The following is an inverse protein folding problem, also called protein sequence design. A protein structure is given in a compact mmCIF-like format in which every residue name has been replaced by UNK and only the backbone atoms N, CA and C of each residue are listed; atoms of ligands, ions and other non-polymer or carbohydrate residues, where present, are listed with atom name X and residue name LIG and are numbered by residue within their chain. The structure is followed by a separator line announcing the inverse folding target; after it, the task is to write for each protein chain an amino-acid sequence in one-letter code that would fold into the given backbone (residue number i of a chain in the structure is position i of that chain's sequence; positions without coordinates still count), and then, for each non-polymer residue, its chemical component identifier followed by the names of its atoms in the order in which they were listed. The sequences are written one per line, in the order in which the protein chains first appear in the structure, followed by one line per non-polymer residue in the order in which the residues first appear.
data_IF_539100002500
#
_entry.id   IF_539100002500
#
_cell.length_a   1.000
_cell.length_b   1.000
_cell.length_c   1.000
_cell.angle_alpha   90.00
_cell.angle_beta   90.00
_cell.angle_gamma   90.00
#
_symmetry.space_group_name_H-M   'P 1'
#
loop_
_entity.id
_entity.type
_entity.pdbx_description
1 polymer ?
#
# COMPACT_ATOMS: atom_id res chain seq x y z
N UNK A 1 -20.84 11.75 -28.24
CA UNK A 1 -20.56 9.92 -27.06
C UNK A 1 -19.94 10.55 -26.18
N UNK A 2 -19.76 9.89 -25.54
CA UNK A 2 -18.83 9.58 -24.18
C UNK A 2 -18.46 8.81 -23.88
N UNK A 3 -16.82 8.54 -23.54
CA UNK A 3 -16.05 6.89 -23.02
C UNK A 3 -16.12 7.55 -21.26
N UNK A 4 -16.56 6.85 -20.55
CA UNK A 4 -16.03 6.58 -19.62
C UNK A 4 -15.42 5.65 -19.38
N UNK A 5 -13.95 5.58 -18.25
CA UNK A 5 -12.87 4.87 -18.38
C UNK A 5 -12.10 5.11 -16.94
N UNK A 6 -11.88 4.04 -15.98
CA UNK A 6 -11.11 3.69 -14.80
C UNK A 6 -9.53 3.20 -14.88
N UNK A 7 -8.26 3.22 -14.20
CA UNK A 7 -7.67 2.44 -14.24
C UNK A 7 -7.09 1.97 -13.21
N UNK A 8 -6.93 0.55 -13.17
CA UNK A 8 -5.65 -0.10 -11.84
C UNK A 8 -4.45 0.12 -12.39
N UNK A 9 -3.80 0.22 -11.40
CA UNK A 9 -2.56 0.83 -11.22
C UNK A 9 -1.34 0.29 -10.29
N UNK A 10 0.09 0.00 -10.66
CA UNK A 10 0.86 -0.79 -9.75
C UNK A 10 0.95 0.07 -8.46
N UNK A 11 0.16 1.23 -8.35
CA UNK A 11 0.35 2.03 -6.94
C UNK A 11 -0.21 3.63 -7.18
N UNK A 12 1.10 4.41 -7.10
CA UNK A 12 0.60 6.21 -7.04
C UNK A 12 1.28 6.68 -7.55
N UNK A 13 1.31 7.82 -8.34
CA UNK A 13 2.36 8.75 -8.82
C UNK A 13 2.93 9.09 -7.57
N UNK A 14 4.44 9.48 -7.87
CA UNK A 14 5.73 9.86 -6.79
C UNK A 14 5.29 11.03 -7.07
N UNK A 15 4.93 12.47 -8.11
CA UNK A 15 4.18 13.03 -8.04
C UNK A 15 3.38 13.21 -8.95
N UNK A 16 2.23 13.93 -8.46
CA UNK A 16 0.96 14.19 -8.67
C UNK A 16 1.28 15.43 -10.09
N UNK A 17 2.40 15.97 -10.27
CA UNK A 17 2.36 17.07 -10.84
C UNK A 17 3.58 17.21 -11.93
N UNK A 18 4.32 16.06 -11.99
CA UNK A 18 5.24 15.32 -12.64
C UNK A 18 4.59 15.66 -14.23
N UNK A 19 5.09 15.86 -15.18
CA UNK A 19 4.87 15.34 -16.86
C UNK A 19 4.98 13.99 -16.87
N UNK A 20 3.80 13.74 -17.77
CA UNK A 20 4.26 12.47 -18.47
C UNK A 20 5.00 11.96 -19.11
N UNK A 21 5.98 12.80 -19.67
CA UNK A 21 7.39 12.09 -19.98
C UNK A 21 8.36 11.69 -18.95
N UNK A 22 8.13 11.82 -17.48
CA UNK A 22 8.80 11.67 -16.18
C UNK A 22 7.96 9.84 -16.00
N UNK A 23 8.17 9.12 -17.05
CA UNK A 23 7.11 8.32 -16.98
C UNK A 23 7.44 7.06 -15.85
N UNK A 24 8.35 7.15 -15.28
CA UNK A 24 9.10 6.79 -14.00
C UNK A 24 8.24 6.87 -12.97
N UNK A 25 7.99 8.22 -12.82
CA UNK A 25 7.13 9.03 -11.47
C UNK A 25 5.90 7.96 -11.53
N UNK A 26 4.85 8.30 -12.56
CA UNK A 26 3.76 6.89 -12.94
C UNK A 26 3.78 6.00 -12.62
N UNK A 27 2.71 5.10 -12.23
CA UNK A 27 2.30 3.87 -12.13
C UNK A 27 2.34 3.03 -13.30
N UNK A 28 2.67 2.18 -13.37
CA UNK A 28 2.22 1.04 -14.62
C UNK A 28 0.46 0.93 -14.74
N UNK A 29 0.12 0.60 -15.41
CA UNK A 29 -1.46 0.65 -16.18
C UNK A 29 -1.18 -1.13 -15.74
N UNK A 30 -2.21 -1.30 -14.99
CA UNK A 30 -2.55 -3.06 -14.54
C UNK A 30 -3.99 -3.69 -15.05
N UNK A 31 -5.20 -2.49 -15.23
CA UNK A 31 -6.18 -2.58 -15.94
C UNK A 31 -6.58 -1.45 -16.81
N UNK A 32 -7.43 -1.66 -17.53
CA UNK A 32 -8.58 -0.70 -18.08
C UNK A 32 -9.74 -0.93 -18.64
N UNK A 33 -10.74 -0.23 -18.09
CA UNK A 33 -11.68 -0.92 -18.38
C UNK A 33 -12.80 0.63 -19.13
N UNK A 34 -13.70 0.70 -20.11
CA UNK A 34 -14.20 1.62 -20.01
C UNK A 34 -15.89 1.23 -20.95
N UNK A 35 -16.45 2.52 -20.88
CA UNK A 35 -18.18 2.42 -21.37
C UNK A 35 -18.43 3.82 -22.73
N UNK A 36 -19.11 3.18 -23.63
CA UNK A 36 -19.00 4.16 -24.52
C UNK A 36 -20.76 4.41 -24.38
N UNK A 37 -21.45 5.68 -24.23
CA UNK A 37 -22.22 6.16 -24.41
C UNK A 37 -22.76 6.96 -25.48
N UNK A 38 -23.82 7.26 -26.03
CA UNK A 38 -24.48 7.94 -26.67
C UNK A 38 -25.18 9.34 -25.89
N UNK A 39 -25.10 10.49 -26.69
CA UNK A 39 -26.21 11.62 -26.39
C UNK A 39 -27.45 11.31 -25.82
N UNK A 40 -27.95 10.73 -25.71
CA UNK A 40 -28.85 10.04 -24.91
C UNK A 40 -28.81 8.73 -23.66
N UNK A 41 -27.36 8.36 -23.36
CA UNK A 41 -27.81 8.02 -22.52
C UNK A 41 -27.22 6.72 -22.75
N UNK A 42 -27.45 6.13 -23.56
CA UNK A 42 -27.55 4.48 -24.31
C UNK A 42 -26.01 4.06 -24.22
N UNK A 43 -26.09 2.77 -23.78
CA UNK A 43 -24.24 1.96 -23.78
C UNK A 43 -24.27 1.16 -25.10
N UNK A 44 -23.29 1.87 -25.75
CA UNK A 44 -22.51 1.41 -27.12
C UNK A 44 -21.88 0.47 -26.94
N UNK A 45 -20.61 0.54 -26.16
CA UNK A 45 -19.58 -0.07 -25.94
C UNK A 45 -19.30 -0.73 -24.31
N UNK A 46 -18.63 -1.61 -24.49
CA UNK A 46 -18.21 -2.20 -22.87
C UNK A 46 -16.84 -3.03 -23.22
N UNK A 47 -15.90 -2.09 -22.50
CA UNK A 47 -14.41 -3.21 -22.79
C UNK A 47 -13.57 -3.31 -21.08
N UNK A 48 -13.18 -4.07 -21.55
CA UNK A 48 -12.39 -4.73 -19.65
C UNK A 48 -11.07 -5.65 -20.26
N UNK A 49 -9.73 -5.19 -19.96
CA UNK A 49 -8.60 -5.48 -19.95
C UNK A 49 -7.84 -5.80 -18.94
N UNK A 50 -7.19 -6.74 -18.43
CA UNK A 50 -5.76 -6.69 -17.84
C UNK A 50 -4.52 -6.51 -18.89
N UNK A 51 -3.64 -5.81 -18.33
CA UNK A 51 -2.28 -5.54 -19.20
C UNK A 51 -1.60 -6.64 -18.62
N UNK A 52 -0.88 -7.10 -19.62
CA UNK A 52 0.21 -8.06 -19.30
C UNK A 52 1.29 -7.11 -18.85
N UNK A 53 2.44 -7.65 -17.74
CA UNK A 53 3.51 -6.98 -17.34
C UNK A 53 4.17 -7.00 -18.30
N UNK A 54 5.01 -5.86 -18.17
CA UNK A 54 6.81 -5.31 -18.97
C UNK A 54 7.66 -5.14 -18.49
N UNK A 55 7.77 -5.62 -17.80
CA UNK A 55 9.32 -5.24 -16.71
C UNK A 55 9.23 -5.05 -15.07
N UNK A 56 7.87 -5.16 -14.97
CA UNK A 56 7.28 -4.94 -13.82
C UNK A 56 6.49 -5.97 -13.22
N UNK A 57 6.81 -5.89 -11.59
CA UNK A 57 5.52 -6.65 -11.10
C UNK A 57 4.47 -6.05 -10.24
N UNK A 58 3.48 -6.36 -9.60
CA UNK A 58 2.39 -5.97 -9.03
C UNK A 58 2.88 -5.64 -7.69
N UNK A 59 2.91 -4.67 -7.33
CA UNK A 59 2.98 -5.35 -5.43
C UNK A 59 1.78 -5.57 -4.54
N UNK A 60 2.41 -6.41 -3.46
CA UNK A 60 1.13 -7.13 -2.74
C UNK A 60 0.24 -6.11 -2.20
N UNK A 61 0.40 -4.99 -1.80
CA UNK A 61 -0.40 -4.10 -1.21
C UNK A 61 -1.05 -3.44 -1.74
N UNK A 62 -1.21 -3.50 -3.55
CA UNK A 62 -1.67 -2.84 -4.90
C UNK A 62 -2.79 -4.40 -5.18
N UNK A 63 -2.12 -5.49 -4.99
CA UNK A 63 -2.84 -7.01 -5.12
C UNK A 63 -4.28 -7.14 -3.95
N UNK A 64 -3.57 -6.50 -3.00
CA UNK A 64 -4.87 -6.45 -1.68
C UNK A 64 -6.26 -5.63 -2.10
N UNK A 65 -5.92 -4.58 -3.16
CA UNK A 65 -6.71 -3.49 -3.29
C UNK A 65 -7.47 -4.12 -4.34
N UNK A 66 -6.81 -4.16 -5.97
CA UNK A 66 -7.60 -4.67 -7.20
C UNK A 66 -8.05 -6.11 -7.33
N UNK A 67 -7.12 -6.94 -7.02
CA UNK A 67 -7.16 -8.37 -6.84
C UNK A 67 -6.54 -9.41 -7.94
N UNK A 68 -5.32 -8.20 -8.38
CA UNK A 68 -4.57 -8.73 -10.23
C UNK A 68 -3.72 -9.15 -9.65
N UNK A 69 -2.96 -10.19 -9.28
CA UNK A 69 -1.54 -10.35 -9.35
C UNK A 69 -0.55 -10.79 -10.71
N UNK A 70 0.81 -10.46 -10.47
CA UNK A 70 1.28 -10.36 -12.11
C UNK A 70 1.32 -11.90 -12.42
N UNK A 71 1.37 -12.63 -11.67
CA UNK A 71 1.05 -14.30 -12.13
C UNK A 71 -0.38 -13.99 -12.88
N UNK A 72 -1.37 -13.75 -12.79
CA UNK A 72 -2.51 -13.57 -13.10
C UNK A 72 -2.40 -12.60 -14.68
N UNK A 73 -1.93 -11.48 -14.37
CA UNK A 73 -1.68 -10.27 -15.46
C UNK A 73 -0.41 -11.17 -16.55
N UNK A 74 0.52 -11.99 -16.26
CA UNK A 74 1.05 -12.34 -17.39
C UNK A 74 0.59 -13.80 -17.98
N UNK A 75 -0.54 -14.14 -17.26
CA UNK A 75 -1.18 -15.55 -18.02
C UNK A 75 -2.41 -14.90 -18.93
N UNK A 76 -3.27 -14.44 -18.22
CA UNK A 76 -4.76 -13.47 -19.12
C UNK A 76 -4.10 -12.00 -19.56
N UNK A 77 -3.51 -11.49 -19.18
CA UNK A 77 -3.00 -10.33 -19.41
C UNK A 77 -3.12 -10.29 -21.46
N UNK A 78 -3.02 -9.48 -21.75
CA UNK A 78 -3.46 -8.76 -22.98
C UNK A 78 -1.82 -7.42 -23.08
N UNK A 79 -1.56 -7.35 -24.49
CA UNK A 79 -0.58 -6.38 -24.67
C UNK A 79 -0.80 -5.37 -24.44
N UNK A 80 0.18 -4.59 -24.22
CA UNK A 80 -0.33 -3.32 -23.81
C UNK A 80 -0.55 -2.31 -25.28
N UNK A 81 0.35 -2.37 -26.40
CA UNK A 81 0.32 -2.24 -27.54
C UNK A 81 -0.97 -1.93 -27.78
N UNK A 82 -1.49 -3.14 -27.90
CA UNK A 82 -2.88 -3.57 -28.53
C UNK A 82 -4.10 -3.09 -27.87
N UNK A 83 -4.49 -2.84 -26.24
CA UNK A 83 -4.97 -2.32 -25.68
C UNK A 83 -4.96 -0.80 -25.94
N UNK A 84 -3.88 0.26 -25.71
CA UNK A 84 -3.61 1.86 -25.83
C UNK A 84 -4.14 2.17 -27.79
N UNK A 85 -3.78 1.20 -28.25
CA UNK A 85 -4.53 1.73 -29.78
C UNK A 85 -5.94 1.70 -29.62
N UNK A 86 -6.78 -0.05 -29.16
CA UNK A 86 -7.75 -0.47 -29.26
C UNK A 86 -8.65 1.31 -28.49
N UNK A 87 -8.21 1.38 -27.43
CA UNK A 87 -8.80 2.17 -26.71
C UNK A 87 -9.08 4.14 -27.20
N UNK A 88 -7.73 3.94 -28.01
CA UNK A 88 -7.59 4.96 -28.56
C UNK A 88 -8.65 5.40 -29.88
N UNK A 89 -8.87 4.50 -30.64
CA UNK A 89 -9.73 4.24 -31.69
C UNK A 89 -10.97 4.15 -31.27
N UNK A 90 -11.87 3.75 -29.90
CA UNK A 90 -12.70 3.90 -29.18
C UNK A 90 -13.27 5.11 -28.76
N UNK A 91 -11.95 5.93 -28.24
CA UNK A 91 -11.57 7.15 -27.66
C UNK A 91 -12.33 8.47 -28.76
N UNK A 92 -11.51 8.25 -30.13
CA UNK A 92 -11.75 9.00 -31.15
C UNK A 92 -13.24 8.96 -31.80
N UNK A 93 -14.19 8.15 -31.84
CA UNK A 93 -15.25 8.18 -31.82
C UNK A 93 -16.09 8.79 -30.37
N UNK A 94 -15.74 9.52 -29.78
CA UNK A 94 -16.00 10.39 -28.53
C UNK A 94 -15.81 12.03 -28.31
N UNK A 95 -16.72 12.71 -27.72
CA UNK A 95 -16.58 14.13 -27.73
C UNK A 95 -15.59 14.49 -26.45
N UNK A 96 -15.91 13.54 -25.16
CA UNK A 96 -15.27 13.67 -23.93
C UNK A 96 -14.89 12.27 -23.10
N UNK A 97 -14.01 12.37 -22.66
CA UNK A 97 -13.23 11.50 -21.75
C UNK A 97 -14.13 11.78 -20.44
N UNK A 98 -14.76 10.62 -19.71
CA UNK A 98 -15.52 10.85 -18.74
C UNK A 98 -14.80 10.36 -17.53
N UNK A 99 -14.22 10.65 -16.47
CA UNK A 99 -13.79 9.75 -15.08
C UNK A 99 -14.64 10.24 -13.89
N UNK A 100 -13.70 9.65 -12.33
CA UNK A 100 -14.25 10.69 -11.58
C UNK A 100 -12.62 10.27 -10.74
N UNK A 101 -12.08 11.51 -10.87
CA UNK A 101 -10.70 12.04 -10.81
C UNK A 101 -9.71 11.70 -12.06
N UNK A 102 -10.49 11.87 -13.28
CA UNK A 102 -10.09 11.40 -14.52
C UNK A 102 -8.20 11.99 -15.03
N UNK A 103 -7.99 13.05 -14.39
CA UNK A 103 -6.48 13.54 -14.29
C UNK A 103 -5.71 13.08 -13.98
N UNK A 104 -6.02 11.59 -13.12
CA UNK A 104 -4.72 10.59 -12.83
C UNK A 104 -4.85 9.35 -13.82
N UNK A 105 -5.98 9.32 -14.06
CA UNK A 105 -6.42 7.91 -15.14
C UNK A 105 -5.82 8.34 -16.52
N UNK A 106 -6.06 9.66 -16.98
CA UNK A 106 -5.33 10.19 -18.31
C UNK A 106 -3.67 10.32 -18.02
N UNK A 107 -3.24 10.83 -17.13
CA UNK A 107 -1.84 10.43 -16.65
C UNK A 107 -1.28 9.20 -16.82
N UNK A 108 -1.54 8.58 -16.22
CA UNK A 108 -1.52 7.05 -16.75
C UNK A 108 -1.29 6.63 -17.92
N UNK A 109 -2.36 6.99 -18.35
CA UNK A 109 -2.16 6.26 -19.92
C UNK A 109 -1.78 6.97 -20.26
N UNK A 110 -1.33 8.12 -20.54
CA UNK A 110 -0.46 9.19 -20.74
C UNK A 110 1.27 8.87 -21.38
N UNK A 111 1.38 8.48 -20.19
CA UNK A 111 2.65 7.64 -19.39
C UNK A 111 2.65 6.13 -20.50
N UNK A 112 1.74 5.72 -20.65
CA UNK A 112 2.18 4.37 -20.65
C UNK A 112 1.94 4.51 -23.05
N UNK A 113 1.32 5.38 -23.52
CA UNK A 113 1.82 5.95 -24.48
C UNK A 113 2.94 6.28 -25.10
N UNK A 114 3.74 7.29 -23.65
CA UNK A 114 4.93 7.87 -24.09
C UNK A 114 6.16 6.87 -23.92
N UNK A 115 5.86 5.41 -23.14
CA UNK A 115 6.79 4.79 -22.23
C UNK A 115 7.09 3.66 -23.84
N UNK A 116 5.89 3.65 -24.70
CA UNK A 116 5.62 2.85 -25.86
C UNK A 116 6.18 3.62 -27.27
N UNK A 117 6.22 5.13 -27.04
CA UNK A 117 6.90 5.92 -28.29
C UNK A 117 5.56 5.87 -29.13
N UNK A 118 4.25 6.03 -28.45
CA UNK A 118 2.86 5.98 -29.56
C UNK A 118 2.45 7.69 -29.08
N UNK A 119 2.52 7.99 -30.54
CA UNK A 119 1.73 9.10 -30.59
C UNK A 119 0.30 9.28 -29.72
N UNK A 120 0.09 9.95 -28.76
CA UNK A 120 -1.15 9.97 -27.70
C UNK A 120 -2.17 10.69 -28.56
N UNK A 121 -3.63 10.06 -29.57
CA UNK A 121 -4.56 11.05 -29.69
C UNK A 121 -5.70 11.34 -28.67
N UNK A 122 -5.58 10.97 -27.03
CA UNK A 122 -6.33 11.59 -26.24
C UNK A 122 -6.84 12.55 -25.24
N UNK A 123 -5.42 12.69 -25.48
CA UNK A 123 -4.75 14.55 -25.30
C UNK A 123 -5.62 14.97 -26.04
N UNK A 124 -5.94 15.29 -26.90
CA UNK A 124 -6.90 16.43 -27.53
C UNK A 124 -8.36 16.70 -27.45
N UNK A 125 -8.73 15.17 -26.19
CA UNK A 125 -10.21 15.28 -26.13
C UNK A 125 -10.53 15.67 -24.96
N UNK A 126 -11.70 16.66 -25.11
CA UNK A 126 -12.21 17.08 -23.67
C UNK A 126 -12.54 16.09 -22.40
N UNK A 127 -11.91 16.50 -21.02
CA UNK A 127 -12.19 15.61 -20.04
C UNK A 127 -13.32 16.55 -19.04
N UNK A 128 -14.12 15.33 -18.93
CA UNK A 128 -15.34 15.72 -17.45
C UNK A 128 -15.12 14.55 -16.30
N UNK A 129 -14.83 15.62 -15.16
CA UNK A 129 -14.17 15.15 -13.97
C UNK A 129 -15.46 14.98 -13.03
N UNK A 130 -16.29 13.63 -12.81
CA UNK A 130 -17.34 13.72 -12.18
C UNK A 130 -17.27 14.10 -10.82
N UNK A 131 -15.38 13.84 -10.18
CA UNK A 131 -15.38 14.31 -8.79
C UNK A 131 -15.34 15.66 -8.30
N UNK A 132 -14.54 16.47 -9.42
CA UNK A 132 -14.85 17.91 -9.48
C UNK A 132 -16.27 18.56 -9.94
N UNK A 133 -17.33 17.94 -10.73
CA UNK A 133 -18.73 18.78 -10.81
C UNK A 133 -19.53 18.39 -9.97
N UNK A 134 -19.37 17.40 -8.99
CA UNK A 134 -19.88 16.95 -8.19
C UNK A 134 -19.92 17.51 -6.72
N UNK A 135 -18.43 17.89 -6.40
CA UNK A 135 -17.93 18.63 -5.11
C UNK A 135 -19.49 19.68 -4.33
N UNK A 136 -19.88 19.96 -4.97
CA UNK A 136 -20.69 21.21 -4.57
C UNK A 136 -22.41 20.58 -4.42
N UNK A 137 -22.25 19.72 -5.29
CA UNK A 137 -23.51 18.72 -4.82
C UNK A 137 -23.46 17.52 -3.76
N UNK A 138 -22.54 17.45 -3.45
CA UNK A 138 -22.40 15.99 -2.40
C UNK A 138 -22.00 17.11 -0.90
N UNK A 139 -21.33 18.58 -1.15
CA UNK A 139 -21.57 19.71 0.17
C UNK A 139 -20.68 18.49 1.32
N UNK A 140 -19.63 17.68 1.26
CA UNK A 140 -19.09 17.05 2.21
C UNK A 140 -18.45 18.08 3.08
N UNK A 141 -17.79 18.04 4.03
CA UNK A 141 -16.80 18.73 5.11
C UNK A 141 -15.78 18.88 4.94
N UNK A 142 -14.70 19.39 4.49
CA UNK A 142 -13.23 18.87 4.32
C UNK A 142 -13.09 19.46 5.61
N UNK A 143 -11.24 19.27 5.87
CA UNK A 143 -10.62 19.77 7.09
C UNK A 143 -10.36 20.94 7.35
N UNK A 144 -10.63 22.03 6.00
CA UNK A 144 -10.39 23.18 5.63
C UNK A 144 -11.86 23.89 5.36
N UNK A 145 -12.06 25.24 4.87
CA UNK A 145 -12.88 25.81 4.69
C UNK A 145 -13.39 25.71 2.93
N UNK A 146 -14.09 25.50 2.65
CA UNK A 146 -15.13 24.49 1.24
C UNK A 146 -15.56 22.77 2.19
N UNK A 147 -15.93 22.32 0.60
CA UNK A 147 -16.41 20.81 0.61
C UNK A 147 -14.91 20.52 -0.17
N UNK A 148 -14.82 19.20 0.37
CA UNK A 148 -13.80 18.03 0.20
C UNK A 148 -14.39 17.53 -1.40
N UNK A 149 -13.27 16.88 -2.26
CA UNK A 149 -13.96 16.15 -3.16
C UNK A 149 -14.63 14.72 -2.65
N UNK A 150 -15.11 14.41 -3.08
CA UNK A 150 -16.18 13.36 -2.85
C UNK A 150 -15.04 12.26 -3.51
N UNK A 151 -15.17 11.07 -2.71
CA UNK A 151 -14.87 9.38 -3.34
C UNK A 151 -16.18 8.93 -4.01
N UNK A 152 -15.70 8.56 -4.77
CA UNK A 152 -16.62 7.68 -5.93
C UNK A 152 -18.16 6.91 -5.05
N UNK A 153 -17.73 6.25 -3.99
CA UNK A 153 -18.66 5.28 -3.28
C UNK A 153 -19.64 6.55 -2.54
N UNK A 154 -18.80 7.47 -2.14
CA UNK A 154 -19.47 8.62 -1.46
C UNK A 154 -20.70 9.95 -2.30
N UNK A 155 -20.24 9.86 -3.78
CA UNK A 155 -20.92 10.10 -4.76
C UNK A 155 -22.34 8.96 -5.19
N UNK A 156 -21.62 7.96 -4.86
CA UNK A 156 -22.82 6.70 -5.28
C UNK A 156 -23.81 6.74 -4.26
N UNK A 157 -23.33 6.74 -3.17
CA UNK A 157 -24.27 6.88 -1.96
C UNK A 157 -25.43 8.10 -1.87
N UNK A 158 -24.56 8.98 -2.25
CA UNK A 158 -25.37 10.56 -2.31
C UNK A 158 -26.61 10.08 -3.18
N UNK A 159 -26.45 9.52 -4.08
CA UNK A 159 -27.16 9.57 -5.77
C UNK A 159 -28.22 8.49 -5.37
N UNK A 160 -27.75 7.44 -4.41
CA UNK A 160 -28.61 6.34 -5.03
C UNK A 160 -28.83 5.38 -3.63
N UNK A 161 -27.77 6.30 -2.74
CA UNK A 161 -28.41 5.31 -1.11
C UNK A 161 -28.13 4.31 -0.91
N UNK A 162 -27.33 3.68 -1.67
CA UNK A 162 -26.27 2.48 -1.72
C UNK A 162 -25.14 2.77 -1.79
N UNK A 163 -24.36 2.04 -1.48
CA UNK A 163 -22.73 1.67 -1.84
C UNK A 163 -22.87 0.71 -3.44
N UNK A 164 -21.86 0.88 -4.02
CA UNK A 164 -21.69 -0.64 -5.03
C UNK A 164 -20.74 -1.81 -5.03
N UNK A 165 -21.01 -2.76 -5.52
CA UNK A 165 -19.87 -4.09 -4.97
C UNK A 165 -18.81 -3.78 -5.66
N UNK A 166 -17.66 -4.67 -5.07
CA UNK A 166 -16.17 -4.52 -6.22
C UNK A 166 -15.48 -3.39 -6.36
N UNK A 167 -15.76 -2.25 -5.56
CA UNK A 167 -15.19 -1.06 -5.60
C UNK A 167 -13.20 -1.68 -5.47
N UNK A 168 -13.17 -0.73 -6.33
CA UNK A 168 -11.53 -0.95 -6.98
C UNK A 168 -11.27 -2.32 -7.88
N UNK A 169 -12.34 -1.95 -8.86
CA UNK A 169 -12.08 -2.93 -10.33
C UNK A 169 -12.41 -2.23 -10.83
N UNK A 170 -11.39 -1.82 -12.21
CA UNK A 170 -12.00 -0.52 -12.96
C UNK A 170 -13.06 -0.92 -13.68
N UNK A 171 -13.53 -2.06 -14.25
CA UNK A 171 -14.96 -2.23 -15.14
C UNK A 171 -16.22 -2.09 -13.49
N UNK A 172 -16.01 -2.13 -12.40
CA UNK A 172 -17.36 -1.53 -11.13
C UNK A 172 -16.85 -0.48 -11.02
N UNK A 173 -15.61 0.19 -10.92
CA UNK A 173 -15.45 2.34 -10.74
C UNK A 173 -16.16 2.42 -12.38
N UNK A 174 -16.03 2.05 -13.22
CA UNK A 174 -16.63 2.54 -14.92
C UNK A 174 -17.92 2.20 -14.52
N UNK A 175 -18.36 1.54 -14.27
CA UNK A 175 -20.03 1.24 -14.01
C UNK A 175 -20.58 2.05 -13.25
N UNK A 176 -20.04 2.79 -11.76
CA UNK A 176 -20.29 3.10 -11.45
C UNK A 176 -20.33 4.90 -11.33
N UNK A 177 -19.01 4.89 -12.14
CA UNK A 177 -18.92 6.36 -12.71
C UNK A 177 -19.64 6.74 -13.76
N UNK A 178 -19.98 5.52 -14.32
CA UNK A 178 -21.17 5.81 -15.71
C UNK A 178 -22.62 6.17 -15.18
N UNK A 179 -22.81 5.42 -13.77
CA UNK A 179 -23.75 6.13 -13.77
C UNK A 179 -24.05 7.02 -13.01
N UNK A 180 -23.25 7.72 -11.93
CA UNK A 180 -22.99 8.76 -11.26
C UNK A 180 -22.96 9.46 -12.48
N UNK A 181 -22.47 9.85 -13.80
CA UNK A 181 -22.09 10.76 -14.05
C UNK A 181 -23.81 11.38 -15.14
N UNK A 182 -24.18 9.97 -15.67
CA UNK A 182 -25.83 10.20 -16.73
C UNK A 182 -26.66 10.58 -15.31
N UNK A 183 -26.65 10.11 -13.70
CA UNK A 183 -27.42 10.68 -12.82
C UNK A 183 -27.07 12.13 -12.67
N UNK A 184 -25.94 12.53 -12.71
CA UNK A 184 -25.64 14.20 -12.50
C UNK A 184 -26.27 14.83 -13.76
N UNK A 185 -26.19 14.46 -15.20
CA UNK A 185 -27.05 14.96 -15.74
C UNK A 185 -28.44 15.45 -16.14
N UNK A 186 -28.79 13.64 -15.67
CA UNK A 186 -30.51 14.10 -15.60
C UNK A 186 -30.63 15.33 -14.08
N UNK A 187 -30.40 14.99 -13.29
CA UNK A 187 -30.32 16.02 -12.55
C UNK A 187 -30.07 17.18 -12.68
N UNK A 188 -29.14 18.09 -13.82
CA UNK A 188 -28.97 18.81 -14.49
C UNK A 188 -27.91 19.82 -13.89
N UNK A 189 -26.96 18.87 -12.13
CA UNK A 189 -25.76 19.02 -11.84
C UNK A 189 -24.76 19.17 -12.87
N UNK A 190 -24.84 18.55 -13.78
CA UNK A 190 -23.97 18.74 -15.21
C UNK A 190 -24.75 18.63 -16.11
N UNK A 191 -24.35 20.56 -16.38
CA UNK A 191 -25.64 21.02 -17.17
C UNK A 191 -25.34 21.14 -18.67
N UNK A 192 -26.28 21.28 -20.31
CA UNK A 192 -25.45 21.79 -21.31
C UNK A 192 -24.79 22.48 -21.59
N UNK A 193 -24.37 23.79 -20.68
CA UNK A 193 -23.07 24.35 -20.87
C UNK A 193 -22.00 23.58 -20.55
N UNK A 194 -21.42 22.78 -19.57
CA UNK A 194 -20.83 22.08 -19.15
C UNK A 194 -20.24 21.03 -20.23
N UNK A 195 -21.43 20.16 -20.75
CA UNK A 195 -21.08 19.08 -21.97
C UNK A 195 -20.72 19.80 -23.45
N UNK A 196 -21.25 21.34 -23.45
CA UNK A 196 -21.37 21.92 -24.75
C UNK A 196 -22.27 21.20 -25.75
N UNK A 197 -23.80 21.04 -25.25
CA UNK A 197 -24.38 20.27 -26.28
C UNK A 197 -25.83 21.21 -26.47
N UNK A 198 -26.76 21.33 -26.96
CA UNK A 198 -28.00 22.25 -27.41
C UNK A 198 -29.09 21.73 -26.15
N UNK A 199 -30.01 22.52 -25.55
CA UNK A 199 -30.63 22.45 -24.90
C UNK A 199 -31.53 21.63 -25.38
N UNK A 200 -32.01 21.40 -26.57
CA UNK A 200 -32.61 20.23 -27.16
C UNK A 200 -32.12 19.07 -27.27
N UNK A 201 -30.89 18.68 -27.31
CA UNK A 201 -29.58 17.59 -27.03
C UNK A 201 -30.76 17.01 -25.27
N UNK A 202 -30.05 18.17 -24.66
CA UNK A 202 -30.25 18.27 -23.15
C UNK A 202 -32.06 17.64 -22.71
N UNK A 203 -32.89 18.37 -23.15
CA UNK A 203 -33.95 17.90 -23.17
C UNK A 203 -34.46 16.47 -23.08
N UNK A 204 -33.78 16.25 -24.81
CA UNK A 204 -34.30 15.29 -25.57
C UNK A 204 -33.81 13.98 -24.26
N UNK A 205 -32.31 13.69 -23.60
CA UNK A 205 -31.62 13.63 -22.57
C UNK A 205 -32.43 12.49 -21.42
N UNK A 206 -32.74 13.94 -20.88
CA UNK A 206 -34.01 14.14 -19.74
C UNK A 206 -35.18 12.87 -19.88
N UNK A 207 -35.73 13.60 -21.37
CA UNK A 207 -37.29 12.84 -21.70
C UNK A 207 -37.30 11.25 -21.78
N UNK A 208 -35.57 10.66 -22.33
CA UNK A 208 -35.29 9.16 -22.43
C UNK A 208 -35.13 8.68 -21.07
N UNK A 209 -34.34 9.48 -19.78
CA UNK A 209 -34.34 9.24 -18.74
C UNK A 209 -35.14 9.67 -17.62
N UNK A 210 -35.93 9.11 -17.91
CA UNK A 210 -37.74 9.76 -16.64
C UNK A 210 -36.82 9.62 -15.34
N UNK A 211 -36.63 8.20 -15.16
CA UNK A 211 -36.37 8.27 -13.18
C UNK A 211 -34.70 7.65 -13.60
N UNK A 212 -34.51 7.36 -12.34
CA UNK A 212 -32.91 7.49 -11.38
C UNK A 212 -32.72 6.27 -12.81
N UNK A 213 -31.26 6.49 -13.43
CA UNK A 213 -30.43 6.16 -13.82
C UNK A 213 -30.40 4.51 -13.10
N UNK A 214 -30.15 3.08 -14.11
CA UNK A 214 -30.46 2.14 -13.32
C UNK A 214 -29.32 1.64 -13.84
N UNK A 215 -28.51 0.56 -12.61
CA UNK A 215 -27.01 0.10 -13.02
C UNK A 215 -27.52 -0.66 -14.43
N UNK A 216 -26.38 -1.28 -15.03
CA UNK A 216 -26.81 -1.91 -16.07
C UNK A 216 -26.48 -3.35 -15.93
N UNK A 217 -25.31 -3.71 -14.84
CA UNK A 217 -25.21 -5.03 -14.32
C UNK A 217 -24.35 -5.87 -15.38
N UNK A 218 -23.07 -4.59 -15.25
CA UNK A 218 -22.10 -5.77 -16.71
C UNK A 218 -21.71 -7.08 -15.71
N UNK A 219 -21.47 -7.91 -16.28
CA UNK A 219 -20.79 -8.99 -15.78
C UNK A 219 -19.56 -8.63 -15.38
N UNK A 220 -19.36 -7.92 -14.12
CA UNK A 220 -18.34 -7.07 -13.25
C UNK A 220 -17.67 -8.06 -12.52
N UNK A 221 -18.04 -9.60 -12.72
CA UNK A 221 -17.31 -10.96 -11.92
C UNK A 221 -16.08 -10.47 -12.17
N UNK A 222 -15.26 -10.08 -10.98
CA UNK A 222 -13.88 -10.37 -11.40
C UNK A 222 -13.53 -11.88 -11.96
N UNK A 223 -13.07 -11.63 -13.40
CA UNK A 223 -12.73 -13.08 -14.00
C UNK A 223 -12.95 -14.22 -13.30
N UNK A 224 -13.48 -15.28 -13.15
CA UNK A 224 -14.25 -16.30 -11.99
C UNK A 224 -12.76 -16.54 -11.63
N UNK A 225 -13.24 -17.08 -9.71
CA UNK A 225 -11.36 -17.63 -9.08
C UNK A 225 -12.00 -18.79 -9.91
N UNK A 226 -11.45 -19.20 -11.29
CA UNK A 226 -11.08 -20.42 -11.47
C UNK A 226 -9.46 -20.13 -11.67
N UNK A 227 -9.13 -20.94 -10.59
CA UNK A 227 -8.27 -20.50 -9.97
C UNK A 227 -7.68 -19.45 -9.16
N UNK A 228 -8.25 -19.50 -7.86
CA UNK A 228 -7.61 -18.69 -6.75
C UNK A 228 -5.94 -19.59 -7.25
N UNK A 229 -4.81 -18.41 -7.66
CA UNK A 229 -3.87 -18.87 -7.58
C UNK A 229 -3.84 -19.20 -5.83
N UNK A 230 -3.98 -20.81 -5.85
CA UNK A 230 -3.73 -21.09 -4.66
C UNK A 230 -2.15 -20.45 -4.05
N UNK A 231 -2.40 -19.52 -3.00
CA UNK A 231 -1.42 -18.69 -2.32
C UNK A 231 -0.96 -19.84 -1.66
N UNK A 232 -0.74 -20.94 -2.06
CA UNK A 232 -0.63 -22.19 -1.48
C UNK A 232 -1.28 -22.19 -0.08
N UNK A 233 -2.46 -22.02 -0.15
CA UNK A 233 -2.99 -23.56 1.06
C UNK A 233 -2.44 -24.51 1.06
N UNK A 234 -1.37 -25.00 -0.02
CA UNK A 234 -0.25 -26.20 0.32
C UNK A 234 0.64 -25.59 1.30
N UNK A 235 0.38 -24.40 2.06
CA UNK A 235 0.49 -24.29 3.38
C UNK A 235 -0.30 -24.71 4.66
N UNK A 236 -1.31 -25.42 4.16
CA UNK A 236 -2.45 -26.50 4.70
C UNK A 236 -1.89 -27.28 4.47
N UNK A 237 -0.39 -27.75 3.37
CA UNK A 237 0.35 -29.18 3.72
C UNK A 237 0.10 -29.30 4.92
N UNK A 238 -0.71 -30.61 5.41
CA UNK A 238 -0.57 -30.85 6.74
C UNK A 238 0.38 -29.79 7.52
N UNK A 239 -0.39 -29.01 8.20
CA UNK A 239 -0.08 -29.01 9.77
C UNK A 239 -1.11 -30.24 10.39
N UNK A 240 -0.48 -31.21 10.11
CA UNK A 240 -0.50 -32.74 11.02
C UNK A 240 -0.14 -31.43 12.49
N UNK A 241 -1.53 -31.32 13.56
CA UNK A 241 -1.17 -31.00 14.48
C UNK A 241 -0.10 -31.51 15.31
N UNK A 242 1.00 -30.59 15.44
CA UNK A 242 2.15 -31.12 15.72
C UNK A 242 1.83 -31.03 17.40
N UNK A 243 1.81 -32.86 17.79
CA UNK A 243 1.47 -32.83 19.30
C UNK A 243 2.94 -31.80 19.57
N UNK A 244 2.70 -30.71 20.11
CA UNK A 244 3.60 -29.98 21.01
C UNK A 244 3.86 -30.70 21.84
N UNK A 245 5.13 -31.09 21.76
CA UNK A 245 5.71 -32.22 23.05
C UNK A 245 5.48 -30.82 24.18
N UNK A 246 4.64 -31.20 25.01
CA UNK A 246 4.67 -30.00 26.43
C UNK A 246 5.53 -30.61 27.65
N UNK A 247 6.18 -31.69 27.53
CA UNK A 247 7.01 -32.06 28.10
C UNK A 247 8.75 -31.75 27.59
N UNK A 248 8.84 -31.26 26.07
CA UNK A 248 10.12 -30.71 25.73
C UNK A 248 9.91 -29.44 24.88
N UNK A 249 8.86 -28.68 25.30
CA UNK A 249 9.19 -27.24 24.83
C UNK A 249 10.48 -26.30 24.45
N UNK A 250 10.85 -26.37 23.81
CA UNK A 250 12.44 -25.72 23.31
C UNK A 250 12.27 -23.99 24.69
N UNK A 251 13.26 -23.96 24.85
CA UNK A 251 13.95 -22.56 25.49
C UNK A 251 13.68 -21.51 24.38
N UNK A 252 12.71 -20.35 25.10
CA UNK A 252 12.77 -19.22 23.73
C UNK A 252 12.91 -18.22 24.82
N UNK A 253 13.15 -16.73 23.57
CA UNK A 253 13.70 -15.73 24.83
C UNK A 253 13.24 -14.57 23.74
N UNK A 254 12.60 -13.99 24.20
CA UNK A 254 11.88 -12.27 23.71
C UNK A 254 13.13 -11.85 23.33
N UNK A 255 13.40 -11.61 21.80
CA UNK A 255 14.78 -10.59 21.17
C UNK A 255 14.46 -9.14 21.21
N UNK A 256 12.74 -9.12 20.26
CA UNK A 256 12.63 -7.92 20.36
C UNK A 256 11.25 -7.71 21.26
N UNK A 257 11.18 -6.77 22.04
CA UNK A 257 10.37 -6.55 22.92
C UNK A 257 10.70 -4.93 23.77
N UNK A 258 9.30 -4.45 23.91
CA UNK A 258 9.24 -3.06 24.08
C UNK A 258 8.76 -2.55 25.62
N UNK A 259 9.16 -2.10 26.41
CA UNK A 259 8.65 -1.41 27.52
C UNK A 259 8.27 -0.67 28.03
N UNK A 260 7.44 0.67 29.17
CA UNK A 260 7.04 1.12 28.94
C UNK A 260 8.16 2.11 28.49
N UNK A 261 9.05 2.11 28.32
CA UNK A 261 9.76 3.60 27.80
C UNK A 261 9.78 3.29 25.84
N UNK A 262 9.24 2.97 25.59
CA UNK A 262 8.54 2.80 24.19
C UNK A 262 7.07 3.97 24.69
N UNK A 263 7.65 5.38 24.93
CA UNK A 263 6.53 5.94 25.06
C UNK A 263 5.44 6.41 24.27
N UNK A 264 4.28 6.48 24.21
CA UNK A 264 3.11 6.20 23.80
C UNK A 264 2.45 5.14 22.99
N UNK A 265 3.44 4.03 23.67
CA UNK A 265 3.21 2.75 22.04
C UNK A 265 3.06 1.69 23.81
N UNK A 266 4.65 1.64 24.43
CA UNK A 266 4.66 0.37 25.16
C UNK A 266 4.37 0.54 26.58
N UNK A 267 3.59 -0.60 27.04
CA UNK A 267 2.70 -0.84 28.11
C UNK A 267 3.30 -1.81 28.90
N UNK A 268 4.38 -2.68 28.71
CA UNK A 268 5.00 -3.49 29.69
C UNK A 268 5.59 -3.08 30.71
N UNK A 269 5.44 -2.97 31.78
CA UNK A 269 6.41 -2.54 33.30
C UNK A 269 7.42 -3.53 32.94
N UNK A 270 8.44 -3.08 33.55
CA UNK A 270 10.01 -4.44 33.12
C UNK A 270 9.40 -5.07 35.01
N UNK A 271 8.89 -4.35 35.86
CA UNK A 271 9.04 -5.51 36.64
C UNK A 271 8.33 -6.25 36.73
N UNK A 272 6.85 -6.12 35.73
CA UNK A 272 5.79 -7.31 35.44
C UNK A 272 6.53 -8.35 34.50
N UNK A 273 7.24 -7.56 33.67
CA UNK A 273 7.91 -8.75 32.67
C UNK A 273 9.06 -9.42 32.74
N UNK A 274 9.62 -9.45 34.14
CA UNK A 274 10.95 -10.36 34.80
C UNK A 274 9.95 -10.94 35.30
N UNK A 275 9.17 -10.69 36.01
CA UNK A 275 7.60 -12.25 36.93
C UNK A 275 7.02 -12.77 35.73
N UNK A 276 6.69 -12.82 34.67
CA UNK A 276 6.18 -13.22 33.74
C UNK A 276 7.53 -14.14 32.77
N UNK A 277 8.25 -13.38 33.02
CA UNK A 277 9.45 -13.98 32.19
C UNK A 277 10.09 -15.14 32.83
N UNK A 278 10.01 -15.23 34.42
CA UNK A 278 10.36 -15.88 35.39
C UNK A 278 9.07 -17.48 35.64
N UNK A 279 7.77 -16.74 35.45
CA UNK A 279 6.89 -17.72 35.18
C UNK A 279 7.10 -18.49 34.11
N UNK A 280 7.08 -18.58 33.31
CA UNK A 280 7.30 -19.22 31.67
C UNK A 280 8.86 -19.49 31.59
N UNK A 281 9.63 -19.96 32.73
CA UNK A 281 11.15 -20.34 32.75
C UNK A 281 11.95 -19.57 31.97
N UNK A 282 12.03 -18.69 31.36
CA UNK A 282 12.79 -17.77 30.35
C UNK A 282 13.91 -17.02 31.21
N UNK A 283 15.15 -17.87 30.79
CA UNK A 283 16.45 -17.43 31.39
C UNK A 283 16.92 -15.74 30.67
N UNK A 284 16.16 -15.59 29.95
CA UNK A 284 17.13 -14.42 29.29
C UNK A 284 15.92 -13.68 28.07
N UNK A 285 15.79 -12.00 28.29
CA UNK A 285 14.86 -11.38 27.77
C UNK A 285 15.67 -9.98 27.47
N UNK A 286 15.37 -9.58 25.92
CA UNK A 286 15.72 -8.25 25.58
C UNK A 286 14.83 -7.13 25.91
N UNK A 287 15.55 -5.91 25.72
CA UNK A 287 14.72 -4.85 25.60
C UNK A 287 15.31 -3.95 24.52
N UNK A 288 14.33 -3.24 23.33
CA UNK A 288 14.29 -3.10 22.19
C UNK A 288 13.28 -1.99 21.99
N UNK A 289 13.28 -0.48 22.82
CA UNK A 289 12.62 0.20 22.47
C UNK A 289 12.67 0.61 21.73
N UNK A 290 11.84 1.67 20.89
CA UNK A 290 11.49 2.74 19.95
C UNK A 290 12.28 3.86 20.18
N UNK A 291 13.72 3.80 19.30
CA UNK A 291 14.54 4.64 18.74
C UNK A 291 15.08 4.89 19.97
N UNK A 292 14.64 4.65 21.68
CA UNK A 292 15.59 5.28 22.29
C UNK A 292 16.18 3.75 23.36
N UNK A 293 17.35 4.44 24.13
CA UNK A 293 17.71 3.23 25.26
C UNK A 293 17.24 3.71 26.91
N UNK A 294 16.58 4.38 27.31
CA UNK A 294 16.22 5.14 28.00
C UNK A 294 15.97 3.97 29.88
N UNK A 295 15.33 2.81 29.00
CA UNK A 295 14.76 2.00 30.16
C UNK A 295 16.08 0.77 30.45
N UNK A 296 17.37 1.00 29.62
CA UNK A 296 18.40 0.14 29.76
C UNK A 296 18.64 -0.33 31.18
N UNK A 297 19.16 1.18 32.08
CA UNK A 297 19.50 1.06 33.04
C UNK A 297 18.73 0.50 34.25
N UNK A 298 17.39 0.71 34.25
CA UNK A 298 16.32 -0.26 34.83
C UNK A 298 16.31 -1.35 34.65
N UNK A 299 15.85 -1.94 33.81
CA UNK A 299 16.02 -3.24 33.22
C UNK A 299 17.03 -4.36 33.25
N UNK A 300 18.72 -3.48 32.71
CA UNK A 300 19.52 -4.32 33.38
C UNK A 300 19.45 -4.72 35.25
N UNK A 301 19.39 -3.60 35.75
CA UNK A 301 19.63 -4.14 37.12
C UNK A 301 18.47 -4.50 37.81
N UNK A 302 17.19 -4.70 37.25
CA UNK A 302 15.99 -5.39 37.81
C UNK A 302 16.35 -7.24 37.15
N UNK A 303 16.42 -7.26 36.40
CA UNK A 303 16.94 -8.60 35.57
C UNK A 303 17.82 -9.48 36.00
N UNK A 304 19.12 -8.63 36.41
CA UNK A 304 20.30 -9.07 36.90
C UNK A 304 20.16 -9.31 38.22
N UNK A 305 19.39 -8.86 38.95
CA UNK A 305 19.20 -9.07 40.73
C UNK A 305 18.15 -10.17 40.45
N UNK A 306 17.37 -10.56 39.23
CA UNK A 306 16.57 -11.89 39.39
C UNK A 306 16.90 -13.09 38.64
N UNK A 307 18.36 -13.13 38.30
CA UNK A 307 19.06 -14.02 38.11
C UNK A 307 18.56 -14.28 36.23
N UNK A 308 17.90 -13.15 35.85
CA UNK A 308 17.61 -13.12 34.04
C UNK A 308 18.75 -12.32 33.45
N UNK A 309 19.53 -13.11 32.34
CA UNK A 309 20.12 -12.31 31.53
C UNK A 309 19.64 -11.26 30.95
N UNK A 310 19.72 -10.30 30.90
CA UNK A 310 19.43 -9.46 30.25
C UNK A 310 20.01 -8.79 28.94
N UNK A 311 19.37 -8.59 27.90
CA UNK A 311 19.87 -8.57 26.62
C UNK A 311 19.46 -7.37 25.95
N UNK A 312 20.71 -6.24 25.81
CA UNK A 312 20.70 -4.76 25.46
C UNK A 312 20.29 -4.33 23.81
N UNK A 313 18.85 -3.61 23.66
CA UNK A 313 19.07 -3.06 22.51
C UNK A 313 18.15 -2.04 22.07
N UNK A 314 17.88 -1.53 20.91
CA UNK A 314 16.89 -1.20 20.86
C UNK A 314 16.39 -0.84 18.96
N UNK A 315 15.04 -0.45 19.14
CA UNK A 315 14.46 -0.31 17.51
C UNK A 315 14.96 0.72 17.19
N UNK A 316 15.38 0.82 15.93
CA UNK A 316 15.93 1.80 15.48
C UNK A 316 15.16 2.64 14.54
N UNK A 317 14.62 3.86 14.52
CA UNK A 317 14.49 4.36 13.49
C UNK A 317 15.06 4.50 11.99
N UNK A 318 14.85 3.98 10.92
CA UNK A 318 15.93 4.29 9.84
C UNK A 318 15.35 5.26 9.16
N UNK A 319 16.02 6.73 8.38
CA UNK A 319 15.47 7.19 7.56
C UNK A 319 15.84 6.68 6.48
N UNK A 320 15.24 7.26 5.16
CA UNK A 320 14.69 6.68 3.81
C UNK A 320 16.30 7.24 3.12
N UNK A 321 16.70 8.54 3.33
CA UNK A 321 17.93 8.88 2.76
C UNK A 321 18.75 9.32 3.84
N UNK A 322 19.42 10.23 4.15
CA UNK A 322 19.97 10.79 5.09
C UNK A 322 19.40 11.33 6.49
N UNK A 323 20.05 11.31 7.37
CA UNK A 323 19.07 11.10 8.85
C UNK A 323 19.25 12.84 8.81
N UNK A 324 19.74 13.45 8.25
CA UNK A 324 20.33 14.70 8.86
C UNK A 324 19.15 15.86 7.62
N UNK A 325 18.44 15.32 6.86
CA UNK A 325 17.36 16.03 6.00
C UNK A 325 16.39 15.71 6.34
N UNK A 326 15.23 16.72 6.47
CA UNK A 326 14.06 17.17 6.84
C UNK A 326 12.86 17.59 5.91
N UNK A 327 12.77 17.11 4.87
CA UNK A 327 11.85 17.21 3.58
C UNK A 327 10.57 16.43 3.91
N UNK A 328 9.57 17.15 4.24
CA UNK A 328 8.56 16.49 4.02
C UNK A 328 8.23 15.45 3.40
N UNK A 329 8.44 15.39 1.71
CA UNK A 329 8.10 14.94 1.14
C UNK A 329 8.77 13.42 0.97
N UNK A 330 10.06 13.42 1.07
CA UNK A 330 10.63 12.44 0.99
C UNK A 330 11.68 11.84 2.83
N UNK A 331 11.99 12.44 3.40
CA UNK A 331 12.36 12.72 5.28
C UNK A 331 11.17 11.91 6.14
N UNK A 332 9.61 11.97 5.78
CA UNK A 332 8.82 11.79 6.88
C UNK A 332 8.73 10.34 6.74
N UNK A 333 8.90 9.73 6.05
CA UNK A 333 9.24 8.18 5.69
C UNK A 333 10.04 7.66 6.36
N UNK A 334 10.11 6.49 7.29
CA UNK A 334 11.17 5.61 8.19
C UNK A 334 10.72 4.35 8.08
N UNK A 335 11.75 3.59 8.55
CA UNK A 335 11.45 2.19 8.96
C UNK A 335 12.47 1.73 10.46
N UNK A 336 11.79 0.69 10.72
CA UNK A 336 12.44 0.04 11.96
C UNK A 336 13.52 -0.72 11.40
N UNK A 337 14.66 -1.44 12.62
CA UNK A 337 15.56 -1.65 12.32
C UNK A 337 15.49 -2.18 14.21
N UNK A 338 15.74 -3.50 14.00
CA UNK A 338 16.36 -4.23 15.64
C UNK A 338 17.64 -4.11 15.52
N UNK A 339 18.27 -3.59 16.92
CA UNK A 339 19.71 -3.75 17.09
C UNK A 339 20.13 -3.78 18.28
N UNK A 340 21.04 -5.23 18.57
CA UNK A 340 21.28 -5.71 19.78
C UNK A 340 22.63 -5.94 19.91
N UNK A 341 23.20 -5.24 21.29
CA UNK A 341 24.68 -5.50 21.51
C UNK A 341 24.80 -6.97 22.02
N UNK A 342 26.00 -7.68 20.99
CA UNK A 342 26.55 -8.35 21.25
C UNK A 342 27.43 -8.34 22.18
N UNK A 343 28.38 -7.68 22.74
CA UNK A 343 29.71 -7.01 23.27
C UNK A 343 29.42 -5.71 23.84
N UNK A 344 30.40 -5.49 24.77
CA UNK A 344 30.42 -4.32 25.39
C UNK A 344 30.57 -3.08 24.43
N UNK A 345 31.47 -3.17 23.28
CA UNK A 345 31.87 -2.23 21.82
C UNK A 345 30.55 -2.22 21.13
N UNK A 346 29.32 -3.34 21.27
CA UNK A 346 28.13 -3.40 20.53
C UNK A 346 27.35 -2.50 21.56
N UNK A 347 26.96 -2.27 22.90
CA UNK A 347 26.50 -1.45 23.81
C UNK A 347 26.78 0.16 23.40
N UNK A 348 27.96 0.18 23.56
CA UNK A 348 29.02 1.27 23.18
C UNK A 348 27.80 2.33 21.70
N UNK A 349 28.53 1.90 20.79
CA UNK A 349 28.00 1.87 20.02
C UNK A 349 26.38 2.39 19.62
N UNK A 350 25.41 1.05 20.04
CA UNK A 350 24.30 1.41 20.45
C UNK A 350 23.92 2.74 21.29
N UNK A 351 24.53 3.30 21.83
CA UNK A 351 24.11 4.62 22.76
C UNK A 351 24.66 5.76 22.07
N UNK A 352 25.88 5.44 21.22
CA UNK A 352 26.10 6.69 19.92
C UNK A 352 25.14 6.64 18.83
N UNK A 353 24.91 5.31 18.26
CA UNK A 353 23.59 5.49 17.51
C UNK A 353 22.23 5.93 17.69
N UNK A 354 21.92 5.64 19.21
CA UNK A 354 20.76 6.17 19.77
C UNK A 354 20.74 7.77 20.25
N UNK A 355 22.15 8.21 20.50
CA UNK A 355 22.27 9.99 20.68
C UNK A 355 22.20 10.46 19.33
N UNK A 356 23.46 10.17 18.85
CA UNK A 356 22.78 10.90 17.11
C UNK A 356 21.85 11.02 16.27
N UNK A 357 20.62 10.19 16.48
CA UNK A 357 19.68 9.80 16.15
C UNK A 357 18.49 10.99 17.17
N UNK A 358 18.88 11.26 18.35
CA UNK A 358 18.35 12.09 18.92
C UNK A 358 18.92 13.51 18.99
N UNK A 359 20.29 13.94 18.59
CA UNK A 359 20.80 15.23 18.58
C UNK A 359 20.31 15.89 16.88
N UNK A 360 21.01 15.06 15.93
CA UNK A 360 21.54 15.24 14.19
C UNK A 360 20.21 14.86 14.01
N UNK A 361 20.10 13.72 14.13
CA UNK A 361 18.86 12.71 12.91
C UNK A 361 17.02 13.34 13.62
N UNK A 362 17.07 13.64 14.47
CA UNK A 362 15.45 14.65 15.00
C UNK A 362 14.99 15.11 14.35
N UNK A 363 13.87 14.46 13.79
CA UNK A 363 12.79 14.75 12.87
C UNK A 363 11.53 14.78 13.56
N UNK A 364 10.56 14.14 13.03
CA UNK A 364 9.64 13.51 14.29
C UNK A 364 9.75 12.53 15.06
N UNK A 365 10.73 11.41 15.06
CA UNK A 365 11.56 10.93 15.37
C UNK A 365 12.99 10.59 15.50
N UNK A 366 13.30 10.02 16.66
CA UNK A 366 15.12 10.10 16.61
C UNK A 366 15.62 9.26 15.25
N UNK A 367 15.91 9.77 13.91
CA UNK A 367 16.34 8.58 12.98
C UNK A 367 18.11 8.70 12.92
N UNK A 368 18.38 7.05 12.42
CA UNK A 368 19.39 7.15 12.01
C UNK A 368 19.84 6.88 10.43
N UNK A 369 20.98 6.44 9.98
CA UNK A 369 21.04 5.95 8.51
C UNK A 369 21.90 5.12 8.36
N UNK A 370 22.52 4.50 7.04
CA UNK A 370 22.74 3.15 6.68
C UNK A 370 24.29 3.48 6.85
N UNK A 371 24.74 4.99 6.65
CA UNK A 371 26.08 5.79 6.96
C UNK A 371 26.39 5.48 8.28
N UNK A 372 25.79 5.72 9.54
CA UNK A 372 25.19 5.48 10.46
C UNK A 372 26.03 3.81 11.29
N UNK A 373 24.76 2.87 10.48
CA UNK A 373 25.08 1.96 10.84
C UNK A 373 26.74 1.29 10.32
N UNK A 374 27.45 1.78 9.03
CA UNK A 374 28.44 1.12 8.65
C UNK A 374 29.63 1.47 10.07
N UNK A 375 29.08 3.02 9.67
CA UNK A 375 30.40 3.56 10.95
C UNK A 375 30.81 2.73 11.96
N UNK A 376 29.42 2.18 13.10
CA UNK A 376 28.88 1.78 13.89
C UNK A 376 28.70 0.51 14.26
N UNK A 377 28.86 -0.27 13.37
CA UNK A 377 28.07 -1.38 13.33
C UNK A 377 28.85 -2.45 14.29
N UNK A 378 29.69 -2.17 14.84
CA UNK A 378 31.29 -3.63 15.39
C UNK A 378 30.44 -4.00 16.55
N UNK A 379 30.20 -5.18 16.85
CA UNK A 379 29.60 -5.84 18.15
C UNK A 379 28.34 -5.59 18.05
N UNK A 380 27.62 -5.28 16.85
CA UNK A 380 25.99 -5.36 16.74
C UNK A 380 25.33 -6.42 16.01
N UNK A 381 24.28 -7.04 16.60
CA UNK A 381 23.73 -8.37 15.86
C UNK A 381 22.24 -7.41 15.26
N UNK A 382 21.91 -7.06 14.31
CA UNK A 382 20.36 -6.47 13.75
C UNK A 382 19.89 -7.65 12.91
N UNK A 383 18.18 -7.42 12.93
CA UNK A 383 17.29 -7.86 12.25
C UNK A 383 16.40 -7.79 11.72
N UNK A 384 15.71 -8.02 10.72
CA UNK A 384 15.01 -7.72 10.00
C UNK A 384 13.74 -6.58 10.14
N UNK A 385 13.62 -6.56 11.29
CA UNK A 385 12.49 -5.84 12.28
C UNK A 385 11.07 -6.63 11.77
N UNK A 386 10.34 -5.52 12.47
CA UNK A 386 8.49 -5.93 12.25
C UNK A 386 7.89 -5.68 10.91
N UNK A 387 6.71 -5.79 10.48
CA UNK A 387 6.38 -5.27 9.35
C UNK A 387 6.43 -3.73 9.13
N UNK A 388 7.02 -2.84 10.28
CA UNK A 388 7.14 -1.42 9.68
C UNK A 388 9.07 -1.48 8.98
N UNK A 389 9.73 -2.61 8.91
CA UNK A 389 11.21 -2.43 8.70
C UNK A 389 11.22 -2.45 7.38
N UNK A 390 12.64 -2.31 6.85
CA UNK A 390 12.63 -1.72 5.41
C UNK A 390 12.72 -3.27 4.50
N UNK A 391 12.80 -4.21 4.97
CA UNK A 391 12.81 -5.37 3.43
C UNK A 391 11.53 -6.16 4.11
N UNK A 392 10.48 -5.96 4.98
CA UNK A 392 9.24 -6.38 5.13
C UNK A 392 8.38 -5.11 4.28
N UNK A 393 8.73 -3.78 4.62
CA UNK A 393 8.00 -2.70 3.49
C UNK A 393 7.94 -2.88 1.95
N UNK A 394 9.04 -3.17 1.75
CA UNK A 394 9.51 -3.38 0.06
C UNK A 394 8.81 -4.66 -0.57
N UNK A 395 8.47 -5.60 0.50
CA UNK A 395 8.09 -6.74 -0.06
C UNK A 395 6.11 -6.62 -0.17
N UNK A 396 6.19 -5.77 0.32
CA UNK A 396 4.66 -5.29 0.47
C UNK A 396 4.05 -4.47 -0.74
N UNK A 397 4.86 -3.50 -0.74
CA UNK A 397 4.84 -2.29 -1.64
C UNK A 397 5.83 -1.89 -2.54
N UNK A 398 6.39 -2.75 -2.83
CA UNK A 398 7.58 -2.66 -3.81
C UNK A 398 7.62 -4.24 -4.60
N UNK A 399 8.62 -4.27 -5.40
CA UNK A 399 9.54 -5.66 -6.17
C UNK A 399 10.22 -6.71 -5.04
N UNK A 400 10.12 -7.86 -5.09
CA UNK A 400 11.03 -8.62 -4.59
C UNK A 400 12.62 -8.55 -4.72
N UNK A 401 12.82 -8.17 -5.64
CA UNK A 401 14.24 -7.38 -6.48
C UNK A 401 14.77 -6.17 -5.18
N UNK A 402 13.63 -5.44 -4.80
CA UNK A 402 13.93 -4.64 -4.18
C UNK A 402 14.20 -4.29 -2.77
N UNK A 403 13.73 -5.62 -2.42
CA UNK A 403 13.75 -6.39 -0.96
C UNK A 403 15.11 -6.73 -0.49
N UNK A 404 15.00 -7.58 -1.80
CA UNK A 404 16.29 -8.28 -1.87
C UNK A 404 17.66 -7.62 -1.59
N UNK A 405 17.60 -6.41 -2.55
CA UNK A 405 18.58 -5.61 -2.71
C UNK A 405 19.09 -4.64 -1.13
N UNK A 406 17.49 -4.08 -0.33
CA UNK A 406 17.82 -4.29 1.05
C UNK A 406 18.45 -5.19 1.84
N UNK A 407 18.39 -6.29 1.45
CA UNK A 407 18.79 -7.19 2.30
C UNK A 407 20.10 -7.47 2.08
N UNK A 408 20.65 -7.74 1.25
CA UNK A 408 22.08 -8.38 0.56
C UNK A 408 22.92 -7.40 1.43
N UNK A 409 22.45 -5.27 1.34
CA UNK A 409 22.90 -3.98 2.13
C UNK A 409 23.15 -4.11 3.48
N UNK A 410 22.33 -5.01 4.48
CA UNK A 410 22.11 -5.25 5.77
C UNK A 410 23.09 -6.17 5.51
N UNK A 411 23.51 -7.29 5.18
CA UNK A 411 24.40 -8.53 4.98
C UNK A 411 25.37 -7.77 4.80
N UNK A 412 25.49 -7.06 4.13
CA UNK A 412 27.27 -6.48 3.53
C UNK A 412 27.61 -5.98 4.86
N UNK A 413 26.90 -4.74 5.54
CA UNK A 413 27.00 -4.49 7.04
C UNK A 413 27.38 -5.14 8.05
N UNK A 414 26.83 -6.04 7.98
CA UNK A 414 26.37 -7.03 9.42
C UNK A 414 26.63 -8.18 9.10
N UNK A 415 27.34 -8.49 8.05
CA UNK A 415 28.05 -9.88 7.69
C UNK A 415 26.78 -11.15 8.46
N UNK A 416 27.47 -11.55 9.33
CA UNK A 416 26.99 -12.96 9.74
C UNK A 416 25.92 -12.75 11.51
N UNK A 417 26.17 -11.69 11.77
CA UNK A 417 25.13 -10.77 12.71
C UNK A 417 24.01 -10.02 11.73
N UNK A 418 23.30 -10.37 11.00
CA UNK A 418 22.27 -10.18 10.04
C UNK A 418 21.47 -11.18 10.34
N UNK A 419 20.78 -11.17 11.18
CA UNK A 419 19.32 -11.84 10.90
C UNK A 419 18.10 -11.79 10.09
N UNK A 420 17.19 -12.63 9.58
CA UNK A 420 15.96 -12.35 9.31
C UNK A 420 15.16 -12.78 10.22
N UNK A 421 14.01 -12.16 11.06
CA UNK A 421 13.33 -11.63 11.73
C UNK A 421 11.74 -12.22 11.21
N UNK A 422 11.17 -13.36 11.46
CA UNK A 422 10.01 -13.89 11.41
C UNK A 422 8.50 -13.39 12.93
N UNK A 423 7.59 -12.93 12.37
CA UNK A 423 6.85 -12.77 13.55
C UNK A 423 5.65 -12.93 12.95
N UNK A 424 4.64 -13.45 13.74
CA UNK A 424 3.50 -13.81 13.62
C UNK A 424 2.21 -13.75 14.89
N UNK A 425 1.11 -13.08 14.17
CA UNK A 425 0.36 -12.54 15.32
C UNK A 425 -0.81 -13.05 14.36
N UNK A 426 -1.90 -13.38 15.44
CA UNK A 426 -3.46 -13.33 14.88
C UNK A 426 -4.04 -12.20 16.02
N UNK A 427 -4.54 -11.31 15.24
CA UNK A 427 -5.65 -10.83 16.21
C UNK A 427 -7.21 -11.54 16.35
N UNK A 428 -7.16 -11.86 17.45
CA UNK A 428 -8.38 -12.67 18.01
C UNK A 428 -10.01 -11.73 18.88
N UNK A 429 -9.56 -10.20 18.81
CA UNK A 429 -10.04 -9.22 18.72
C UNK A 429 -10.95 -8.45 17.49
N UNK A 430 -12.38 -8.02 17.56
CA UNK A 430 -12.75 -7.51 15.97
C UNK A 430 -12.43 -6.36 15.81
N UNK A 431 -12.20 -5.95 17.03
CA UNK A 431 -11.92 -4.07 17.22
C UNK A 431 -10.70 -3.95 16.30
N UNK A 432 -9.93 -4.58 16.55
CA UNK A 432 -8.36 -4.79 16.03
C UNK A 432 -8.30 -5.02 14.23
N UNK A 433 -6.94 -4.87 14.26
CA UNK A 433 -6.78 -4.64 12.43
C UNK A 433 -6.30 -6.10 12.32
N UNK A 434 -7.03 -6.84 11.86
CA UNK A 434 -7.12 -8.58 10.95
C UNK A 434 -6.09 -8.21 9.83
N UNK A 435 -5.85 -7.72 9.36
CA UNK A 435 -4.64 -7.53 8.22
C UNK A 435 -3.35 -7.84 8.63
N UNK A 436 -3.36 -7.37 9.60
CA UNK A 436 -1.61 -8.06 10.31
C UNK A 436 -1.24 -9.14 10.06
N UNK A 437 -2.28 -10.08 10.45
CA UNK A 437 -1.57 -11.43 10.02
C UNK A 437 -1.30 -12.33 9.06
N UNK A 438 -2.50 -11.47 7.56
CA UNK A 438 -2.18 -12.02 6.53
C UNK A 438 -1.17 -11.40 6.09
N UNK A 439 -0.51 -9.87 6.08
CA UNK A 439 0.84 -9.14 5.81
C UNK A 439 1.72 -10.28 6.69
N UNK A 440 1.49 -10.80 7.52
CA UNK A 440 3.15 -11.50 8.19
C UNK A 440 3.08 -12.98 7.46
N UNK A 441 1.83 -13.34 7.29
CA UNK A 441 1.91 -14.42 6.52
C UNK A 441 2.69 -14.35 5.24
N UNK A 442 2.23 -14.00 4.29
CA UNK A 442 3.32 -13.23 2.65
C UNK A 442 4.15 -13.08 3.48
N UNK A 443 4.73 -11.74 4.24
CA UNK A 443 5.94 -11.40 4.34
C UNK A 443 6.60 -12.46 4.84
N UNK A 444 6.46 -13.46 5.64
CA UNK A 444 7.33 -14.66 6.23
C UNK A 444 7.48 -15.61 5.42
N UNK A 445 6.58 -15.86 4.05
CA UNK A 445 6.82 -17.23 3.39
C UNK A 445 8.15 -15.99 2.50
N UNK A 446 8.04 -14.76 1.92
CA UNK A 446 9.01 -13.97 1.19
C UNK A 446 10.33 -14.08 1.53
N UNK A 447 9.92 -13.68 2.94
CA UNK A 447 11.86 -13.57 3.93
C UNK A 447 12.56 -14.68 3.99
N UNK A 448 11.40 -16.30 4.09
CA UNK A 448 12.22 -17.39 4.18
C UNK A 448 12.70 -17.77 2.50
N UNK A 449 11.74 -17.58 1.79
CA UNK A 449 12.10 -17.59 0.28
C UNK A 449 13.86 -16.67 0.21
N UNK A 450 13.77 -15.37 0.46
CA UNK A 450 14.69 -14.43 0.58
C UNK A 450 16.23 -15.07 1.29
N UNK A 451 16.11 -16.06 2.06
CA UNK A 451 17.08 -16.54 3.13
C UNK A 451 17.15 -17.95 2.79
N UNK A 452 16.80 -18.91 1.81
CA UNK A 452 17.44 -19.99 1.07
C UNK A 452 18.09 -19.27 -0.43
#
# INVERSE_FOLDING_TARGET
MYIIFDTETTGKALDFKAPITDSDNWPRMVQIAWQIHDIKGNLLEVENYIIKPEGYTIPYDVVKIHGITTERAEKYGVDLDWVLNKFAESASKCKFLVGHNITFDNNVIGAEFYRKGINNPTEKIASIDTMQLSTEFCAIRGRGKGYKWPKLEELHQKLFGSNFDAAHNAAADVEATARCFLELVRLAVINQSKLGITSEEFQEFQKNNPSEIQAIGLNTQPYEEENEIEVETEVEAEIKSVEVDKENVPQFTHLHLHTQYSILDGMTKIKNLVKKAKKDGMTSVAITDHGNMFGVKEFHKVLSKEGIKPIIGFEAYMSARTHLDKEIRYDSKRTHLVLLAKNETGYKNLMRLSSIGFTDGHYYKPRIDKDLLRKYKEGIIASSACLGGEIPQKLLSSTFEEAEKSLLEFKEIFGDDFYIELQRHQATDPDMNTNVYQDQVYVNKSLVKLAN
#
